data_IF_551290768958
#
_entry.id   IF_551290768958
#
_cell.length_a   1.000
_cell.length_b   1.000
_cell.length_c   1.000
_cell.angle_alpha   90.00
_cell.angle_beta   90.00
_cell.angle_gamma   90.00
#
_symmetry.space_group_name_H-M   'P 1'
#
loop_
_entity.id
_entity.type
_entity.pdbx_description
1 polymer ?
#
# COMPACT_ATOMS: atom_id res chain seq x y z
N UNK A 1 -12.27 -11.43 -26.99
CA UNK A 1 -11.34 -11.04 -27.93
C UNK A 1 -10.20 -10.57 -27.30
N UNK A 2 -9.06 -10.73 -27.85
CA UNK A 2 -7.60 -10.44 -26.59
C UNK A 2 -7.53 -8.92 -27.52
N UNK A 3 -7.66 -7.84 -26.47
CA UNK A 3 -6.60 -7.06 -27.04
C UNK A 3 -5.27 -6.96 -26.12
N UNK A 4 -4.34 -6.66 -26.94
CA UNK A 4 -3.06 -7.12 -27.05
C UNK A 4 -2.53 -5.21 -27.05
N UNK A 5 -2.24 -4.58 -25.83
CA UNK A 5 -1.52 -3.71 -26.21
C UNK A 5 -0.29 -3.15 -26.10
N UNK A 6 0.00 -2.22 -26.77
CA UNK A 6 1.38 -2.09 -26.90
C UNK A 6 2.12 -1.78 -25.97
N UNK A 7 3.29 -2.72 -26.16
CA UNK A 7 4.14 -2.73 -24.53
C UNK A 7 4.48 -1.37 -24.50
N UNK A 8 4.72 -0.59 -23.06
CA UNK A 8 5.99 0.43 -22.78
C UNK A 8 7.00 -0.01 -22.59
N UNK A 9 8.35 0.52 -22.73
CA UNK A 9 9.56 0.04 -22.46
C UNK A 9 10.43 1.34 -21.93
N UNK A 10 10.87 1.01 -20.67
CA UNK A 10 11.70 1.99 -19.25
C UNK A 10 12.84 1.60 -19.31
N UNK A 11 13.68 2.29 -19.20
CA UNK A 11 15.15 1.80 -18.89
C UNK A 11 15.70 1.95 -17.44
N UNK A 12 16.10 1.16 -17.20
CA UNK A 12 16.32 0.92 -15.48
C UNK A 12 17.19 1.46 -14.81
N UNK A 13 18.10 2.66 -15.23
CA UNK A 13 18.47 4.02 -14.70
C UNK A 13 17.08 4.94 -14.83
N UNK A 14 15.87 4.96 -15.01
CA UNK A 14 15.06 5.76 -14.51
C UNK A 14 14.50 6.24 -13.66
N UNK A 15 14.46 7.29 -13.46
CA UNK A 15 14.00 7.33 -11.69
C UNK A 15 13.17 7.03 -11.18
N UNK A 16 12.25 6.91 -9.66
CA UNK A 16 11.30 6.25 -9.13
C UNK A 16 10.15 7.58 -9.70
N UNK A 17 10.33 8.55 -8.81
CA UNK A 17 9.56 9.59 -8.83
C UNK A 17 9.15 9.94 -10.68
N UNK A 18 10.40 10.20 -11.71
CA UNK A 18 10.18 10.22 -12.89
C UNK A 18 9.61 9.17 -13.36
N UNK A 19 9.46 7.74 -13.25
CA UNK A 19 8.79 6.86 -13.94
C UNK A 19 7.11 6.68 -12.93
N UNK A 20 7.49 7.33 -11.82
CA UNK A 20 5.85 7.08 -11.32
C UNK A 20 5.00 8.22 -12.02
N UNK A 21 5.63 9.52 -12.59
CA UNK A 21 5.03 10.44 -12.89
C UNK A 21 4.25 10.28 -14.41
N UNK A 22 5.49 9.72 -15.01
CA UNK A 22 4.96 9.18 -16.66
C UNK A 22 3.97 8.12 -16.50
N UNK A 23 4.11 6.95 -15.53
CA UNK A 23 2.71 6.05 -15.37
C UNK A 23 2.02 6.15 -15.01
N UNK A 24 1.49 7.08 -14.38
CA UNK A 24 0.34 8.16 -13.40
C UNK A 24 -0.38 8.75 -15.03
N UNK A 25 0.91 9.60 -15.63
CA UNK A 25 0.26 10.66 -16.65
C UNK A 25 -0.35 9.83 -17.51
N UNK A 26 0.68 8.40 -17.94
CA UNK A 26 -0.11 7.81 -19.60
C UNK A 26 -1.17 6.81 -18.84
N UNK A 27 -1.80 6.32 -17.86
CA UNK A 27 -2.24 5.93 -17.44
C UNK A 27 -2.13 4.26 -17.25
N UNK A 28 -0.84 3.95 -17.13
CA UNK A 28 -0.08 2.80 -17.19
C UNK A 28 0.11 2.08 -16.33
N UNK A 29 -0.64 0.52 -16.22
CA UNK A 29 -0.43 -0.29 -14.73
C UNK A 29 0.73 -1.08 -14.61
N UNK A 30 1.36 -1.28 -15.57
CA UNK A 30 2.76 -2.33 -16.14
C UNK A 30 3.30 -1.80 -17.23
N UNK A 31 5.06 -1.46 -16.94
CA UNK A 31 6.28 -1.51 -17.85
C UNK A 31 6.77 -2.30 -17.72
N UNK A 32 7.69 -3.06 -19.31
CA UNK A 32 8.87 -3.52 -19.37
C UNK A 32 10.16 -2.76 -19.09
N UNK A 33 10.69 -3.53 -18.06
CA UNK A 33 12.01 -2.92 -17.70
C UNK A 33 13.20 -3.43 -18.37
N UNK A 34 13.99 -2.44 -19.28
CA UNK A 34 15.62 -2.92 -20.17
C UNK A 34 16.52 -2.56 -19.81
N UNK A 35 17.38 -3.34 -19.81
CA UNK A 35 18.91 -3.32 -19.04
C UNK A 35 19.84 -2.22 -20.11
N UNK A 36 21.28 -2.13 -19.88
CA UNK A 36 22.22 -1.12 -20.41
C UNK A 36 21.91 -1.56 -22.18
N UNK A 37 21.77 -3.09 -22.32
CA UNK A 37 22.46 -3.60 -23.30
C UNK A 37 20.67 -4.02 -24.36
N UNK A 38 19.70 -3.39 -23.90
CA UNK A 38 18.04 -3.37 -24.49
C UNK A 38 17.47 -5.00 -24.64
N UNK A 39 18.01 -5.57 -23.52
CA UNK A 39 17.68 -7.11 -23.05
C UNK A 39 15.81 -6.45 -22.07
N UNK A 40 15.70 -7.74 -21.53
CA UNK A 40 14.31 -7.10 -20.53
C UNK A 40 14.83 -7.46 -19.19
N UNK A 41 15.06 -6.86 -18.44
CA UNK A 41 15.83 -6.92 -17.22
C UNK A 41 14.31 -7.08 -16.38
N UNK A 42 13.40 -6.41 -16.53
CA UNK A 42 12.14 -7.23 -15.95
C UNK A 42 10.75 -6.52 -16.05
N UNK A 43 9.84 -6.94 -15.38
CA UNK A 43 8.27 -6.08 -15.35
C UNK A 43 8.02 -5.42 -14.25
N UNK A 44 7.52 -4.16 -14.11
CA UNK A 44 7.38 -3.21 -13.11
C UNK A 44 5.52 -2.28 -13.19
N UNK A 45 4.78 -2.85 -11.85
CA UNK A 45 3.30 -2.04 -11.64
C UNK A 45 3.81 -1.09 -11.16
N UNK A 46 2.75 -0.34 -11.17
CA UNK A 46 2.39 1.05 -10.56
C UNK A 46 2.49 0.88 -9.02
N UNK A 47 1.52 -0.11 -8.68
CA UNK A 47 1.67 -1.38 -7.53
C UNK A 47 2.77 -1.17 -6.67
N UNK A 48 3.84 -1.54 -7.14
CA UNK A 48 5.10 -2.24 -6.72
C UNK A 48 6.00 -0.78 -6.56
N UNK A 49 5.97 0.05 -7.48
CA UNK A 49 6.49 1.98 -7.33
C UNK A 49 5.98 2.39 -6.16
N UNK A 50 4.56 2.22 -5.90
CA UNK A 50 3.85 2.93 -4.70
C UNK A 50 3.92 2.20 -3.60
N UNK A 51 4.28 0.80 -3.43
CA UNK A 51 4.94 0.92 -2.32
C UNK A 51 6.37 0.83 -1.87
N UNK A 52 6.99 0.92 -2.94
CA UNK A 52 8.77 1.06 -2.73
C UNK A 52 8.44 2.70 -2.40
N UNK A 53 7.86 3.78 -2.92
CA UNK A 53 8.26 5.35 -2.25
C UNK A 53 6.90 5.47 -0.88
N UNK A 54 6.20 4.08 -0.65
CA UNK A 54 5.23 4.72 0.39
C UNK A 54 6.46 3.72 1.53
N UNK A 55 7.29 3.02 1.50
CA UNK A 55 7.97 1.98 2.39
C UNK A 55 7.73 1.14 2.89
N UNK A 56 8.31 0.30 3.61
CA UNK A 56 7.67 -0.75 4.21
C UNK A 56 6.89 -0.60 5.72
N UNK A 57 5.73 -0.16 5.45
CA UNK A 57 4.94 0.05 6.87
C UNK A 57 4.81 -0.96 7.88
N UNK A 58 5.62 -2.02 7.76
CA UNK A 58 5.11 -3.35 8.19
C UNK A 58 6.76 -3.70 9.33
N UNK A 59 7.71 -3.01 9.24
CA UNK A 59 8.95 -2.97 9.83
C UNK A 59 9.21 -2.71 11.10
N UNK A 60 7.91 -2.02 11.97
CA UNK A 60 7.54 -1.92 13.34
C UNK A 60 6.63 -1.90 13.71
N UNK A 61 5.96 -3.41 13.17
CA UNK A 61 4.85 -4.19 13.44
C UNK A 61 4.60 -4.68 15.17
N UNK A 62 5.22 -4.16 15.69
CA UNK A 62 5.47 -4.51 17.01
C UNK A 62 4.01 -3.96 18.57
N UNK A 63 3.59 -4.57 18.63
CA UNK A 63 2.37 -4.08 20.32
C UNK A 63 3.76 -3.79 21.21
N UNK A 64 3.91 -2.59 21.42
CA UNK A 64 4.92 -2.05 22.65
C UNK A 64 3.81 -1.49 23.84
N UNK A 65 3.84 -2.95 24.37
CA UNK A 65 3.22 -2.95 25.93
C UNK A 65 3.50 -2.14 26.96
N UNK A 66 2.66 -1.30 27.66
CA UNK A 66 3.72 -0.51 28.75
C UNK A 66 3.50 -0.83 30.14
N UNK A 67 3.81 -0.82 30.98
CA UNK A 67 3.78 -1.56 32.71
C UNK A 67 2.06 -0.94 33.47
N UNK A 68 1.70 0.20 32.62
CA UNK A 68 0.64 0.80 32.89
C UNK A 68 -0.41 -0.14 32.61
N UNK A 69 -0.08 -0.85 31.88
CA UNK A 69 -1.06 -1.62 30.53
C UNK A 69 -1.44 -1.09 29.65
N UNK A 70 -1.65 0.06 29.09
CA UNK A 70 -1.19 0.87 27.72
C UNK A 70 -0.29 -0.18 26.63
N UNK A 71 -0.59 0.03 25.65
CA UNK A 71 -0.07 -0.19 24.14
C UNK A 71 0.00 0.70 22.94
N UNK A 72 1.00 0.63 22.95
CA UNK A 72 1.24 1.62 21.82
C UNK A 72 1.83 0.62 20.36
N UNK A 73 0.82 1.29 19.36
CA UNK A 73 0.40 0.37 17.93
C UNK A 73 0.20 1.43 16.78
N UNK A 74 1.22 0.93 16.01
CA UNK A 74 0.82 1.49 14.75
C UNK A 74 -0.82 1.79 14.03
N UNK A 75 -1.07 3.07 13.39
CA UNK A 75 -2.36 3.06 13.19
C UNK A 75 -2.61 2.29 12.01
N UNK A 76 -1.40 1.84 11.10
CA UNK A 76 -2.02 1.47 10.24
C UNK A 76 -2.25 -0.51 10.23
N UNK A 77 -2.07 -0.70 11.44
CA UNK A 77 -2.13 -1.86 11.77
C UNK A 77 -3.73 -2.90 11.38
N UNK A 78 -3.79 -4.07 11.12
CA UNK A 78 -4.85 -4.66 10.78
C UNK A 78 -5.29 -4.77 12.29
N UNK A 79 -6.71 -4.89 11.84
CA UNK A 79 -7.83 -5.20 12.79
C UNK A 79 -7.60 -6.44 13.25
N UNK A 80 -7.72 -7.54 12.02
CA UNK A 80 -7.34 -8.91 12.27
C UNK A 80 -6.19 -9.03 13.50
N UNK A 81 -4.80 -8.23 13.20
CA UNK A 81 -4.02 -8.22 14.25
C UNK A 81 -4.64 -7.86 15.65
N UNK A 82 -4.91 -7.33 15.73
CA UNK A 82 -5.78 -6.35 17.19
C UNK A 82 -6.28 -7.82 17.32
N UNK A 83 -7.27 -7.99 16.63
CA UNK A 83 -8.59 -8.46 17.41
C UNK A 83 -7.45 -10.03 17.91
N UNK A 84 -6.59 -10.83 17.15
CA UNK A 84 -5.40 -11.58 17.89
C UNK A 84 -4.76 -11.78 19.05
N UNK A 85 -4.39 -10.10 18.91
CA UNK A 85 -3.06 -9.71 20.26
C UNK A 85 -4.24 -9.46 21.40
N UNK A 86 -5.39 -8.87 21.71
CA UNK A 86 -5.95 -8.36 22.21
C UNK A 86 -7.11 -9.27 22.70
N UNK A 87 -7.27 -10.64 21.65
CA UNK A 87 -8.54 -11.26 21.95
C UNK A 87 -9.88 -10.33 21.54
N UNK A 88 -9.69 -9.73 20.77
CA UNK A 88 -10.76 -9.08 20.46
C UNK A 88 -12.33 -8.96 19.32
N UNK A 89 -13.29 -8.95 19.50
CA UNK A 89 -13.94 -8.74 18.02
C UNK A 89 -14.50 -7.75 17.90
N UNK A 90 -13.24 -7.30 16.88
CA UNK A 90 -13.71 -5.54 16.51
C UNK A 90 -14.48 -5.97 15.00
N UNK A 91 -15.38 -5.68 14.43
CA UNK A 91 -15.99 -5.46 13.04
C UNK A 91 -15.07 -5.80 11.85
N UNK A 92 -14.61 -6.52 11.12
CA UNK A 92 -14.08 -6.73 10.25
C UNK A 92 -14.59 -5.67 8.76
N UNK A 93 -15.44 -4.97 8.80
CA UNK A 93 -15.56 -3.78 8.06
C UNK A 93 -14.67 -3.16 7.96
N UNK A 94 -14.03 -2.66 9.95
CA UNK A 94 -12.61 -1.80 9.28
C UNK A 94 -11.22 -2.88 9.24
N UNK A 95 -10.64 -1.87 8.38
CA UNK A 95 -9.11 -2.78 7.51
C UNK A 95 -8.45 -2.58 8.70
N UNK A 96 -8.02 -1.34 9.46
CA UNK A 96 -7.07 -1.02 10.34
C UNK A 96 -7.45 -0.25 11.54
N UNK A 97 -6.31 0.13 12.62
CA UNK A 97 -7.09 0.63 13.65
C UNK A 97 -7.21 2.24 13.63
N UNK A 98 -6.23 3.02 12.48
CA UNK A 98 -6.76 4.02 12.32
C UNK A 98 -8.09 4.20 11.66
N UNK A 99 -8.43 3.32 11.00
CA UNK A 99 -10.15 3.46 9.87
C UNK A 99 -10.98 3.30 11.29
N UNK A 100 -10.77 2.53 12.25
CA UNK A 100 -11.78 2.34 13.18
C UNK A 100 -11.70 3.95 14.12
N UNK A 101 -10.61 4.31 14.36
CA UNK A 101 -10.43 5.33 15.24
C UNK A 101 -11.14 6.89 14.72
N UNK A 102 -10.99 6.96 13.22
CA UNK A 102 -11.64 7.72 12.10
C UNK A 102 -12.99 7.44 12.56
N UNK A 103 -13.47 6.47 12.50
CA UNK A 103 -15.25 6.08 11.98
C UNK A 103 -15.69 6.38 13.84
N UNK A 104 -15.16 6.16 14.55
CA UNK A 104 -15.71 6.84 15.84
C UNK A 104 -15.65 8.33 16.06
N UNK A 105 -14.59 8.89 15.78
CA UNK A 105 -14.71 10.82 15.79
C UNK A 105 -15.00 10.75 15.15
N UNK A 106 -15.91 10.66 13.59
CA UNK A 106 -16.61 10.68 12.94
C UNK A 106 -18.21 10.66 13.09
N UNK A 107 -18.52 9.83 14.33
CA UNK A 107 -20.47 9.61 14.68
C UNK A 107 -21.07 8.69 14.10
N UNK A 108 -19.82 7.49 13.23
CA UNK A 108 -20.25 6.44 12.46
C UNK A 108 -21.12 7.20 10.91
N UNK A 109 -20.83 7.97 10.43
CA UNK A 109 -21.21 8.27 9.34
C UNK A 109 -20.12 7.89 7.89
N UNK A 110 -20.40 7.05 7.28
CA UNK A 110 -19.95 6.07 6.47
C UNK A 110 -19.25 7.14 5.64
N UNK A 111 -17.51 7.57 5.56
CA UNK A 111 -16.93 8.43 5.03
C UNK A 111 -16.12 7.68 4.48
N UNK A 112 -16.22 6.96 3.34
CA UNK A 112 -15.29 7.08 1.97
C UNK A 112 -13.85 7.59 2.07
N UNK A 113 -13.02 5.61 2.47
CA UNK A 113 -11.96 5.84 1.46
C UNK A 113 -12.15 4.11 0.80
N UNK A 114 -12.89 4.12 -0.62
CA UNK A 114 -12.37 3.76 -1.33
C UNK A 114 -10.98 3.85 -1.64
N UNK A 115 -10.27 2.85 -1.12
CA UNK A 115 -9.16 2.67 -1.95
C UNK A 115 -9.77 2.28 -3.88
N UNK A 116 -9.19 3.06 -4.66
CA UNK A 116 -9.60 2.87 -5.78
C UNK A 116 -7.51 3.93 -6.45
#
# INVERSE_FOLDING_TARGET
>A
MAALEKPVFVWEYIGADELFTKMKKERLNMVIVLDEYGGVSGLLTLNDLIAELIGNFNEEDGLIFNEDGSCLVNGFTKIEKINKSFKTSIDEKYQTLNGLVYAMLDGGKKGIFSTG
#
